data_IF_944803222317
#
_entry.id   IF_944803222317
#
_cell.length_a   1.000
_cell.length_b   1.000
_cell.length_c   1.000
_cell.angle_alpha   90.00
_cell.angle_beta   90.00
_cell.angle_gamma   90.00
#
_symmetry.space_group_name_H-M   'P 1'
#
loop_
_entity.id
_entity.type
_entity.pdbx_description
1 polymer ?
#
# COMPACT_ATOMS: atom_id res chain seq x y z
N UNK A 1 2.61 17.26 11.33
CA UNK A 1 0.55 18.12 11.51
C UNK A 1 0.55 16.17 10.68
N UNK A 2 0.80 15.97 9.69
CA UNK A 2 -0.25 14.65 8.79
C UNK A 2 -0.55 13.09 9.78
N UNK A 3 0.52 13.05 10.52
CA UNK A 3 -0.16 11.63 11.62
C UNK A 3 -1.34 11.98 12.52
N UNK A 4 -1.01 13.50 12.85
CA UNK A 4 -2.23 13.74 13.47
C UNK A 4 -4.20 13.38 12.82
N UNK A 5 -3.60 13.57 11.55
CA UNK A 5 -4.80 13.30 10.53
C UNK A 5 -5.17 12.01 9.92
N UNK A 6 -4.12 11.01 9.96
CA UNK A 6 -4.15 9.79 9.75
C UNK A 6 -4.50 8.96 11.52
N UNK A 7 -3.57 8.79 12.08
CA UNK A 7 -3.57 8.18 13.06
C UNK A 7 -5.17 8.00 13.96
N UNK A 8 -5.68 7.16 14.80
CA UNK A 8 -6.61 6.29 15.54
C UNK A 8 -7.27 6.02 14.62
N UNK A 9 -7.39 5.63 13.45
CA UNK A 9 -8.38 5.18 12.65
C UNK A 9 -9.43 6.66 11.89
N UNK A 10 -8.49 7.83 12.10
CA UNK A 10 -9.08 8.93 11.91
C UNK A 10 -9.87 9.49 10.31
N UNK A 11 -8.98 8.42 9.23
CA UNK A 11 -8.66 8.26 7.55
C UNK A 11 -9.75 7.59 7.62
N UNK A 12 -11.27 7.64 6.80
CA UNK A 12 -12.15 6.61 6.57
C UNK A 12 -11.98 5.12 7.38
N UNK A 13 -11.60 5.24 8.91
CA UNK A 13 -11.39 3.78 9.91
C UNK A 13 -10.07 3.13 9.11
N UNK A 14 -9.65 3.35 8.36
CA UNK A 14 -7.76 2.79 7.91
C UNK A 14 -7.04 2.74 8.55
N UNK A 15 -6.40 1.86 8.79
CA UNK A 15 -4.89 1.88 9.99
C UNK A 15 -3.83 2.19 9.52
N UNK A 16 -3.60 3.62 9.85
CA UNK A 16 -2.27 3.88 9.86
C UNK A 16 -0.87 3.42 10.21
N UNK A 17 -0.05 3.22 9.91
CA UNK A 17 1.47 3.06 10.78
C UNK A 17 2.50 4.11 10.60
N UNK A 18 3.04 4.28 11.39
CA UNK A 18 3.99 5.03 11.45
C UNK A 18 5.52 4.66 11.06
N UNK A 19 6.56 4.90 10.17
CA UNK A 19 7.50 4.57 10.36
C UNK A 19 8.06 3.19 10.07
N UNK A 20 7.05 2.57 9.05
CA UNK A 20 7.03 1.17 9.22
C UNK A 20 7.82 0.51 8.48
N UNK A 21 8.69 -0.43 8.94
CA UNK A 21 9.65 -1.48 8.12
C UNK A 21 9.03 -2.25 6.83
N UNK A 22 8.95 -2.30 5.58
CA UNK A 22 8.64 -2.89 4.45
C UNK A 22 9.79 -3.48 3.91
N UNK A 23 9.56 -5.25 5.02
CA UNK A 23 10.76 -5.70 4.07
C UNK A 23 9.93 -6.91 3.51
N UNK A 24 11.02 -7.51 2.31
CA UNK A 24 10.51 -8.09 1.15
C UNK A 24 12.25 -9.31 0.84
N UNK A 25 12.34 -10.81 1.02
CA UNK A 25 13.25 -11.10 0.58
C UNK A 25 12.70 -11.89 -0.92
N UNK A 26 13.68 -11.29 -2.19
CA UNK A 26 13.93 -11.96 -3.37
C UNK A 26 14.90 -12.78 -3.42
N UNK A 27 15.74 -12.61 -3.03
CA UNK A 27 17.20 -13.56 -3.32
C UNK A 27 16.91 -14.67 -1.80
N UNK A 28 17.02 -15.96 -1.89
CA UNK A 28 17.01 -17.18 -1.33
C UNK A 28 18.19 -16.37 -0.29
N UNK A 29 19.20 -16.31 0.21
CA UNK A 29 19.91 -15.51 1.01
C UNK A 29 19.97 -13.80 1.61
N UNK A 30 19.11 -13.14 1.18
CA UNK A 30 19.03 -12.02 1.54
C UNK A 30 17.80 -11.08 1.64
N UNK A 31 17.38 -10.46 2.58
CA UNK A 31 16.55 -10.02 2.72
C UNK A 31 17.08 -7.94 2.78
N UNK A 32 15.87 -7.51 2.33
CA UNK A 32 16.23 -6.28 1.92
C UNK A 32 14.62 -5.54 2.73
N UNK A 33 14.99 -4.17 3.62
CA UNK A 33 13.87 -3.54 3.94
C UNK A 33 14.27 -1.88 3.37
N UNK A 34 12.90 -1.24 3.49
CA UNK A 34 12.99 0.35 3.60
C UNK A 34 11.55 0.83 4.56
N UNK A 35 12.10 1.86 5.57
CA UNK A 35 11.16 2.27 6.40
C UNK A 35 10.40 3.17 5.48
N UNK A 36 8.73 3.41 5.47
CA UNK A 36 8.03 4.14 5.15
C UNK A 36 7.82 5.21 5.92
N UNK A 37 7.30 5.94 5.95
CA UNK A 37 6.88 6.98 7.05
C UNK A 37 5.68 6.87 7.23
N UNK A 38 4.79 6.39 6.50
CA UNK A 38 3.46 6.25 6.84
C UNK A 38 2.86 4.90 6.07
N UNK A 39 2.41 3.69 6.43
CA UNK A 39 1.89 2.11 5.67
C UNK A 39 0.28 2.33 6.37
N UNK A 40 -0.11 2.04 5.32
CA UNK A 40 -1.88 1.47 5.01
C UNK A 40 -1.90 0.33 4.47
N UNK A 41 -1.88 -0.89 5.12
CA UNK A 41 -2.11 -2.13 4.83
C UNK A 41 -3.60 -2.38 4.12
N UNK A 42 -4.54 -1.98 4.52
CA UNK A 42 -5.83 -2.00 3.68
C UNK A 42 -5.74 -1.78 2.60
N UNK A 43 -5.13 -0.54 2.38
CA UNK A 43 -5.12 0.05 1.03
C UNK A 43 -3.44 0.11 0.55
N UNK A 44 -2.62 -0.99 0.70
CA UNK A 44 -1.20 -1.29 0.32
C UNK A 44 -0.63 0.12 0.00
N UNK A 45 -0.80 0.90 1.10
CA UNK A 45 -0.21 2.52 0.12
C UNK A 45 0.55 2.43 1.39
N UNK A 46 2.17 3.52 1.16
CA UNK A 46 3.06 3.80 1.14
C UNK A 46 3.14 5.25 1.38
N UNK A 47 2.91 6.14 2.00
CA UNK A 47 3.57 7.38 1.92
C UNK A 47 4.73 7.79 2.21
N UNK A 48 5.17 8.37 1.69
CA UNK A 48 6.73 9.27 2.30
C UNK A 48 6.45 10.58 1.88
N UNK A 49 7.23 11.24 3.03
CA UNK A 49 7.39 12.64 2.72
C UNK A 49 8.79 13.19 2.39
N UNK A 50 9.04 13.98 2.37
CA UNK A 50 10.40 14.24 1.59
C UNK A 50 11.47 14.08 2.65
N UNK A 51 11.92 12.94 1.93
CA UNK A 51 13.54 12.70 2.90
C UNK A 51 14.43 12.50 2.07
N UNK A 52 15.27 13.55 2.36
CA UNK A 52 16.76 13.49 1.13
C UNK A 52 17.00 12.29 0.86
N UNK A 53 17.21 12.32 -0.25
CA UNK A 53 17.19 10.64 -0.78
C UNK A 53 19.25 10.58 -0.54
N UNK A 54 19.72 9.98 0.41
CA UNK A 54 20.69 10.30 0.47
C UNK A 54 21.39 9.39 -0.40
N UNK A 55 22.62 10.21 -1.00
CA UNK A 55 22.93 9.45 -2.64
C UNK A 55 23.59 8.30 -2.59
N UNK A 56 23.48 7.29 -1.41
CA UNK A 56 23.96 6.15 -1.90
C UNK A 56 22.58 5.16 -1.92
N UNK A 57 21.65 5.58 -2.91
CA UNK A 57 20.52 4.95 -3.12
C UNK A 57 20.40 4.52 -4.89
N UNK A 58 21.48 4.59 -5.89
CA UNK A 58 21.36 4.05 -6.69
C UNK A 58 21.14 2.21 -7.19
N UNK A 59 22.04 1.45 -6.11
CA UNK A 59 21.14 -0.07 -6.03
C UNK A 59 19.92 -0.18 -4.86
N UNK A 60 19.74 1.02 -4.43
CA UNK A 60 18.81 0.92 -3.45
C UNK A 60 17.32 1.26 -4.12
N UNK A 61 17.15 2.11 -4.93
CA UNK A 61 16.18 2.56 -6.03
C UNK A 61 15.58 1.54 -7.34
N UNK A 62 16.11 1.10 -7.53
CA UNK A 62 16.30 -0.24 -8.42
C UNK A 62 15.25 -1.01 -8.02
N UNK A 63 15.77 -1.66 -6.72
CA UNK A 63 15.16 -2.51 -5.99
C UNK A 63 13.93 -2.44 -5.19
N UNK A 64 14.02 -1.05 -4.18
CA UNK A 64 12.65 -0.52 -4.33
C UNK A 64 11.58 -0.21 -5.36
N UNK A 65 11.68 0.23 -6.25
CA UNK A 65 11.05 -0.21 -7.80
C UNK A 65 10.38 -1.74 -7.88
N UNK A 66 11.01 -2.39 -7.92
CA UNK A 66 11.11 -3.76 -8.10
C UNK A 66 9.70 -4.51 -6.67
N UNK A 67 10.20 -4.27 -6.09
CA UNK A 67 9.59 -4.54 -4.36
C UNK A 67 8.35 -4.42 -4.36
N UNK A 68 8.25 -2.96 -4.69
CA UNK A 68 6.80 -2.55 -5.49
C UNK A 68 5.88 -3.01 -5.78
N UNK A 69 6.79 -3.22 -7.22
CA UNK A 69 6.06 -3.90 -8.09
C UNK A 69 5.35 -5.32 -8.14
N UNK A 70 5.67 -6.35 -7.17
CA UNK A 70 5.74 -7.80 -6.61
C UNK A 70 4.79 -7.57 -5.37
N UNK A 71 4.90 -6.54 -4.55
CA UNK A 71 4.13 -6.24 -3.49
C UNK A 71 2.62 -5.27 -3.57
N UNK A 72 2.12 -5.21 -4.79
CA UNK A 72 1.02 -4.42 -5.36
C UNK A 72 1.00 -3.13 -4.55
N UNK A 73 1.80 -2.47 -3.99
CA UNK A 73 1.89 -1.15 -3.27
C UNK A 73 2.14 -0.04 -3.80
N UNK A 74 1.06 0.84 -3.56
CA UNK A 74 1.30 2.52 -4.57
C UNK A 74 1.95 3.38 -3.44
N UNK A 75 2.74 3.83 -4.21
CA UNK A 75 3.44 5.10 -3.34
C UNK A 75 2.89 6.24 -3.63
N UNK A 76 2.57 6.93 -2.63
CA UNK A 76 2.92 8.47 -3.05
C UNK A 76 3.72 9.69 -2.17
N UNK A 77 4.15 10.55 -3.11
CA UNK A 77 5.40 11.18 -1.97
C UNK A 77 4.89 12.52 -1.74
N UNK A 78 5.19 13.23 -1.02
CA UNK A 78 4.85 14.20 -0.56
C UNK A 78 6.23 15.54 -0.20
N UNK A 79 6.44 16.39 -1.32
CA UNK A 79 7.21 17.73 -0.22
C UNK A 79 6.89 18.29 0.20
N UNK A 80 8.31 18.84 1.35
CA UNK A 80 7.83 19.39 2.71
C UNK A 80 6.53 20.80 2.17
N UNK A 81 6.90 21.47 1.77
CA UNK A 81 6.17 22.42 0.75
C UNK A 81 4.32 21.94 0.51
N UNK A 82 4.12 20.70 0.47
CA UNK A 82 2.62 20.20 -0.05
C UNK A 82 2.05 20.22 1.11
N UNK A 83 3.22 19.43 2.55
CA UNK A 83 2.32 19.57 3.31
C UNK A 83 1.82 20.63 3.90
N UNK A 84 2.29 22.23 3.63
CA UNK A 84 1.63 23.22 4.07
C UNK A 84 0.32 23.52 3.60
N UNK A 85 -0.20 22.39 2.68
CA UNK A 85 -1.64 22.35 2.22
C UNK A 85 -2.08 20.79 2.65
N UNK A 86 -2.77 20.51 3.62
CA UNK A 86 -2.91 19.25 4.41
C UNK A 86 -4.55 18.83 4.14
N UNK A 87 -5.67 20.21 3.72
CA UNK A 87 -6.02 19.61 2.95
C UNK A 87 -6.59 18.86 1.01
N UNK A 88 -5.44 19.47 0.18
CA UNK A 88 -5.10 18.52 -0.74
C UNK A 88 -4.06 17.40 -1.03
N UNK A 89 -3.23 17.00 0.80
CA UNK A 89 -2.70 16.07 0.96
C UNK A 89 -3.43 15.13 1.03
N UNK A 90 -5.07 15.34 1.88
CA UNK A 90 -5.50 14.24 2.36
C UNK A 90 -6.66 13.78 1.42
N UNK A 91 -6.83 14.77 -0.01
CA UNK A 91 -7.27 14.61 -0.82
C UNK A 91 -6.61 13.64 -1.89
N UNK A 92 -5.57 13.87 -2.21
CA UNK A 92 -4.62 13.03 -2.64
C UNK A 92 -4.29 11.38 -2.03
N UNK A 93 -4.15 11.60 -0.69
CA UNK A 93 -4.53 10.22 0.01
C UNK A 93 -6.09 9.23 -0.38
N UNK A 94 -6.89 10.49 -0.29
CA UNK A 94 -8.47 9.94 -0.57
C UNK A 94 -8.55 9.25 -1.93
N UNK A 95 -7.96 9.87 -2.75
CA UNK A 95 -8.12 9.65 -4.04
C UNK A 95 -7.53 7.64 -4.41
N UNK A 96 -6.51 7.52 -3.45
CA UNK A 96 -5.94 6.00 -3.62
C UNK A 96 -7.15 5.11 -2.95
N UNK A 97 -8.15 5.24 -2.29
CA UNK A 97 -8.97 4.64 -1.42
C UNK A 97 -9.72 3.78 -2.94
N UNK A 98 -9.99 4.62 -3.67
CA UNK A 98 -11.25 4.39 -4.62
C UNK A 98 -10.29 3.96 -6.29
N UNK A 99 -9.38 2.95 -6.41
CA UNK A 99 -9.15 2.56 -7.12
C UNK A 99 -10.06 1.24 -7.70
N UNK A 100 -10.62 1.42 -8.93
CA UNK A 100 -11.19 0.37 -9.71
C UNK A 100 -11.23 -1.05 -9.22
N UNK A 101 -11.80 -2.01 -8.51
CA UNK A 101 -12.02 -3.31 -7.87
C UNK A 101 -11.02 -4.21 -8.54
N UNK A 102 -10.35 -4.46 -7.53
CA UNK A 102 -9.39 -5.62 -8.21
C UNK A 102 -9.95 -6.89 -9.39
N UNK A 103 -9.17 -6.89 -10.60
CA UNK A 103 -9.71 -7.57 -11.68
C UNK A 103 -9.78 -8.95 -11.32
N UNK A 104 -9.45 -9.58 -9.63
CA UNK A 104 -9.16 -11.10 -9.34
C UNK A 104 -10.56 -11.46 -8.50
N UNK A 105 -11.42 -10.50 -8.64
CA UNK A 105 -12.59 -11.31 -7.61
C UNK A 105 -13.60 -12.05 -8.42
N UNK A 106 -13.69 -11.94 -9.84
CA UNK A 106 -14.98 -12.56 -10.67
C UNK A 106 -14.67 -13.90 -10.64
N UNK A 107 -13.78 -14.77 -10.79
CA UNK A 107 -13.22 -15.85 -11.42
C UNK A 107 -13.57 -17.32 -10.58
N UNK A 108 -14.05 -16.89 -9.09
CA UNK A 108 -14.08 -17.81 -8.29
C UNK A 108 -15.72 -18.30 -7.74
N UNK A 109 -16.72 -17.21 -7.93
CA UNK A 109 -18.02 -17.72 -8.23
C UNK A 109 -18.58 -19.13 -9.51
N UNK A 110 -18.20 -19.15 -10.17
CA UNK A 110 -18.38 -20.80 -11.16
C UNK A 110 -18.50 -21.52 -10.60
N UNK A 111 -17.70 -22.34 -9.81
CA UNK A 111 -17.34 -23.53 -9.23
C UNK A 111 -17.97 -24.33 -8.05
N UNK A 112 -19.08 -23.86 -7.26
CA UNK A 112 -20.43 -24.05 -6.67
C UNK A 112 -21.43 -24.44 -6.79
N UNK A 113 -22.20 -25.10 -7.87
CA UNK A 113 -23.10 -26.02 -7.99
C UNK A 113 -23.18 -27.10 -8.86
N UNK A 114 -21.81 -27.84 -8.20
CA UNK A 114 -22.36 -29.44 -8.30
C UNK A 114 -22.37 -30.26 -7.02
N UNK A 115 -23.86 -29.75 -6.80
CA UNK A 115 -24.43 -30.46 -5.53
C UNK A 115 -24.80 -31.85 -6.63
N UNK A 116 -24.60 -33.26 -6.06
CA UNK A 116 -25.34 -34.47 -6.46
C UNK A 116 -26.16 -34.74 -5.82
N UNK A 117 -27.78 -34.72 -5.90
CA UNK A 117 -28.94 -35.41 -5.04
C UNK A 117 -29.55 -36.27 -5.77
N UNK A 118 -29.79 -37.36 -5.03
CA UNK A 118 -29.74 -38.98 -5.96
C UNK A 118 -31.83 -38.82 -5.58
N UNK A 119 -32.28 -38.87 -6.68
CA UNK A 119 -34.02 -39.75 -6.85
C UNK A 119 -35.03 -38.76 -6.35
N UNK A 120 -35.84 -39.18 -7.06
CA UNK A 120 -37.23 -40.36 -6.81
C UNK A 120 -38.68 -39.69 -7.84
N UNK A 121 -38.61 -40.53 -8.47
CA UNK A 121 -40.28 -40.70 -9.40
C UNK A 121 -39.72 -40.99 -10.96
#
# INVERSE_FOLDING_TARGET
MLWQKLRNKKLYRYKFLRQHPIIHSRFINKLYFFIADFYCAEKELVIELDGKIYENQKEYDEQRDLILKEKNLTIIRFKNEELEKMETVLLKIKTQFYSPLSTLSIHIIEKRSGVSSNKIY
#
